data_IF_405382695053
#
_entry.id   IF_405382695053
#
_cell.length_a   1.000
_cell.length_b   1.000
_cell.length_c   1.000
_cell.angle_alpha   90.00
_cell.angle_beta   90.00
_cell.angle_gamma   90.00
#
_symmetry.space_group_name_H-M   'P 1'
#
loop_
_entity.id
_entity.type
_entity.pdbx_description
1 polymer ?
#
# COMPACT_ATOMS: atom_id res chain seq x y z
N UNK A 1 -1.12 -3.25 -5.31
CA UNK A 1 -1.31 -1.41 -5.22
C UNK A 1 -0.90 -1.35 -3.82
N UNK A 2 -0.18 -0.40 -3.53
CA UNK A 2 0.12 0.27 -2.42
C UNK A 2 0.51 1.71 -2.17
N UNK A 3 0.64 1.90 -1.18
CA UNK A 3 0.61 3.05 -0.38
C UNK A 3 1.66 3.23 0.73
N UNK A 4 3.19 3.13 0.31
CA UNK A 4 3.71 3.74 1.70
C UNK A 4 3.73 4.82 2.32
N UNK A 5 3.96 4.68 3.57
CA UNK A 5 4.02 5.95 4.90
C UNK A 5 5.22 5.78 5.26
N UNK A 6 5.57 7.20 5.99
CA UNK A 6 6.65 7.16 6.83
C UNK A 6 6.80 8.12 7.50
N UNK A 7 6.91 7.69 8.77
CA UNK A 7 7.12 8.71 10.24
C UNK A 7 8.51 9.57 10.42
N UNK A 8 8.27 10.91 10.98
CA UNK A 8 9.39 11.48 11.01
C UNK A 8 10.27 10.25 12.57
N UNK A 9 11.29 10.72 12.28
CA UNK A 9 11.72 10.01 13.60
C UNK A 9 11.42 8.16 13.72
N UNK A 10 11.08 7.82 12.82
CA UNK A 10 10.46 6.38 12.90
C UNK A 10 10.94 5.44 11.51
N UNK A 11 10.39 3.94 10.94
CA UNK A 11 10.12 3.80 10.30
C UNK A 11 9.39 3.97 9.78
N UNK A 12 8.97 3.39 8.51
CA UNK A 12 8.13 3.43 7.40
C UNK A 12 6.68 2.37 7.55
N UNK A 13 5.78 1.93 6.84
CA UNK A 13 4.76 1.00 6.09
C UNK A 13 4.30 1.15 5.33
N UNK A 14 2.91 0.00 4.83
CA UNK A 14 2.57 0.71 3.67
C UNK A 14 0.71 0.05 3.77
N UNK A 15 -0.04 0.35 3.16
CA UNK A 15 -0.89 -0.30 2.71
C UNK A 15 -1.39 -0.47 1.78
N UNK A 16 -2.17 -1.43 1.25
CA UNK A 16 -2.33 -1.64 -0.11
C UNK A 16 -3.65 -2.86 -0.73
N UNK A 17 -3.73 -2.57 -1.85
CA UNK A 17 -4.66 -3.71 -2.31
C UNK A 17 -3.91 -4.96 -3.24
N UNK A 18 -4.23 -5.92 -2.43
CA UNK A 18 -3.47 -7.52 -3.31
C UNK A 18 -4.76 -8.05 -3.94
N UNK A 19 -4.04 -8.73 -5.08
CA UNK A 19 -5.02 -10.16 -5.69
C UNK A 19 -4.07 -11.17 -5.50
N UNK A 20 -4.60 -12.51 -4.79
CA UNK A 20 -4.07 -13.72 -4.72
C UNK A 20 -4.79 -14.71 -5.14
N UNK A 21 -4.72 -15.68 -6.53
CA UNK A 21 -5.73 -16.31 -7.12
C UNK A 21 -7.04 -15.89 -7.61
N UNK A 22 -7.61 -14.80 -7.58
CA UNK A 22 -8.87 -13.89 -7.44
C UNK A 22 -9.40 -13.93 -6.19
N UNK A 23 -8.98 -13.70 -5.20
CA UNK A 23 -8.84 -13.58 -3.82
C UNK A 23 -8.45 -12.13 -3.47
N UNK A 24 -9.43 -11.09 -3.15
CA UNK A 24 -9.52 -10.25 -3.29
C UNK A 24 -9.14 -9.34 -1.81
N UNK A 25 -8.01 -8.80 -1.29
CA UNK A 25 -7.24 -8.50 0.30
C UNK A 25 -6.45 -7.33 0.60
N UNK A 26 -6.84 -6.46 1.96
CA UNK A 26 -5.63 -5.34 2.32
C UNK A 26 -5.20 -5.48 3.15
N UNK A 27 -4.01 -5.38 2.19
CA UNK A 27 -2.10 -5.63 3.61
C UNK A 27 -2.21 -4.30 4.16
N UNK A 28 -1.96 -4.34 5.43
CA UNK A 28 -1.43 -2.92 6.28
C UNK A 28 -0.67 -3.35 6.84
N UNK A 29 1.03 -2.71 6.98
CA UNK A 29 1.82 -3.09 7.20
C UNK A 29 3.01 -1.92 8.00
N UNK A 30 3.76 -1.79 9.48
CA UNK A 30 4.21 -1.28 10.19
C UNK A 30 5.88 -1.53 10.50
N UNK A 31 6.68 -0.89 10.14
CA UNK A 31 8.53 -1.82 10.09
C UNK A 31 8.18 -1.24 11.65
N UNK A 32 8.71 -1.82 12.56
CA UNK A 32 9.38 -1.94 13.93
C UNK A 32 7.69 -1.59 14.40
N UNK A 33 6.62 -1.64 14.30
CA UNK A 33 5.41 -1.56 15.57
C UNK A 33 5.77 -2.28 16.62
N UNK A 34 5.41 -1.82 18.01
CA UNK A 34 5.66 -2.71 18.97
C UNK A 34 3.92 -3.37 19.49
N UNK A 35 2.78 -3.14 18.61
CA UNK A 35 1.70 -3.92 19.29
C UNK A 35 0.59 -3.60 18.13
N UNK A 36 -0.25 -4.01 18.08
CA UNK A 36 -1.78 -4.16 17.34
C UNK A 36 -3.13 -3.77 18.10
N UNK A 37 -4.09 -3.37 17.60
CA UNK A 37 -5.87 -3.83 18.44
C UNK A 37 -6.79 -4.81 18.10
N UNK A 38 -6.15 -5.12 16.82
CA UNK A 38 -7.37 -5.81 15.77
C UNK A 38 -6.77 -7.42 15.42
N UNK A 39 -7.86 -8.80 16.04
CA UNK A 39 -7.42 -9.78 16.36
C UNK A 39 -6.24 -10.65 15.03
N UNK A 40 -6.97 -10.21 13.61
CA UNK A 40 -6.44 -10.31 12.14
C UNK A 40 -4.88 -9.74 12.07
N UNK A 41 -4.50 -8.91 12.83
CA UNK A 41 -2.96 -8.42 12.85
C UNK A 41 -1.95 -9.53 13.60
N UNK A 42 -1.24 -9.35 13.14
CA UNK A 42 0.28 -10.37 13.49
C UNK A 42 1.66 -9.74 13.54
N UNK A 43 2.62 -9.76 13.73
CA UNK A 43 4.15 -9.50 13.91
C UNK A 43 4.39 -10.25 12.20
N UNK A 44 5.24 -10.09 11.71
CA UNK A 44 5.95 -9.90 10.35
C UNK A 44 7.45 -9.74 11.01
N UNK A 45 8.54 -11.07 10.28
CA UNK A 45 9.91 -11.23 10.11
C UNK A 45 10.71 -11.30 9.11
N UNK A 46 10.21 -11.37 8.33
CA UNK A 46 10.87 -11.89 7.22
C UNK A 46 11.77 -11.03 6.35
N UNK A 47 11.57 -9.52 6.11
CA UNK A 47 11.78 -9.20 5.41
C UNK A 47 12.06 -7.16 6.32
N UNK A 48 12.77 -7.44 7.89
CA UNK A 48 12.91 -6.79 8.41
C UNK A 48 11.68 -7.29 9.91
N UNK A 49 11.34 -6.41 10.79
CA UNK A 49 10.10 -6.93 11.85
C UNK A 49 9.21 -5.92 11.71
N UNK A 50 7.79 -6.29 12.05
CA UNK A 50 7.22 -4.92 12.00
C UNK A 50 5.67 -5.89 12.37
N UNK A 51 4.76 -5.26 12.62
CA UNK A 51 3.22 -5.87 12.57
C UNK A 51 2.39 -5.30 10.97
N UNK A 52 1.80 -6.44 10.64
CA UNK A 52 0.96 -6.79 9.49
C UNK A 52 -0.55 -7.12 10.05
N UNK A 53 -1.51 -6.37 9.20
CA UNK A 53 -3.02 -6.57 9.44
C UNK A 53 -3.50 -6.94 7.57
N UNK A 54 -4.01 -7.87 7.61
CA UNK A 54 -4.38 -8.66 6.21
C UNK A 54 -6.22 -9.04 6.54
N UNK A 55 -6.98 -8.35 5.57
CA UNK A 55 -8.12 -8.83 5.57
C UNK A 55 -8.69 -8.82 4.36
N UNK A 56 -9.73 -10.00 4.27
CA UNK A 56 -10.41 -9.93 2.56
C UNK A 56 -11.30 -8.79 2.70
N UNK A 57 -10.94 -8.00 1.57
CA UNK A 57 -11.67 -7.21 1.37
C UNK A 57 -12.19 -7.40 -0.22
N UNK A 58 -13.33 -7.32 -1.11
CA UNK A 58 -13.50 -7.66 -2.31
C UNK A 58 -14.28 -6.59 -3.15
N UNK A 59 -12.68 -6.12 -3.06
CA UNK A 59 -12.04 -4.87 -4.06
C UNK A 59 -12.88 -4.90 -5.60
N UNK A 60 -13.23 -4.13 -6.01
CA UNK A 60 -13.96 -4.16 -7.32
C UNK A 60 -12.74 -3.77 -8.26
N UNK A 61 -12.57 -4.44 -9.70
CA UNK A 61 -11.72 -3.50 -10.42
C UNK A 61 -12.53 -2.37 -11.05
N UNK A 62 -12.32 -1.16 -11.33
CA UNK A 62 -12.70 0.16 -12.15
C UNK A 62 -13.39 0.55 -10.79
N UNK A 63 -13.35 0.08 -9.91
CA UNK A 63 -13.98 1.41 -8.47
C UNK A 63 -12.64 1.95 -8.03
N UNK A 64 -13.14 3.01 -7.87
CA UNK A 64 -11.95 4.33 -7.02
C UNK A 64 -11.99 3.98 -5.67
N UNK A 65 -10.86 3.53 -5.19
CA UNK A 65 -10.70 3.34 -4.12
C UNK A 65 -9.89 4.78 -2.77
N UNK A 66 -10.20 4.97 -1.62
CA UNK A 66 -9.61 6.11 -0.81
C UNK A 66 -8.51 4.92 -0.10
N UNK A 67 -6.99 4.88 0.31
CA UNK A 67 -6.00 3.74 1.10
C UNK A 67 -5.88 5.81 1.85
N UNK A 68 -6.59 5.49 3.32
CA UNK A 68 -6.40 6.55 4.52
C UNK A 68 -5.33 5.70 5.69
N UNK A 69 -3.98 6.42 6.04
CA UNK A 69 -3.47 6.21 6.74
C UNK A 69 -3.50 7.44 8.02
N UNK A 70 -4.13 7.39 9.25
CA UNK A 70 -3.87 8.15 10.00
C UNK A 70 -3.57 8.22 11.55
N UNK A 71 -2.78 9.03 12.01
CA UNK A 71 -2.13 8.38 13.29
C UNK A 71 -3.02 9.13 14.72
N UNK A 72 -3.06 8.40 15.64
CA UNK A 72 -3.67 9.31 16.76
C UNK A 72 -2.67 9.02 18.24
N UNK A 73 -1.48 9.95 18.63
CA UNK A 73 -0.38 9.41 19.77
C UNK A 73 0.32 8.41 18.84
N UNK A 74 0.28 7.32 19.29
CA UNK A 74 0.90 5.96 19.11
C UNK A 74 0.20 5.05 18.16
N UNK A 75 -1.24 5.52 18.03
CA UNK A 75 -1.92 4.38 17.40
C UNK A 75 -2.16 4.78 15.49
N UNK A 76 -1.47 4.01 14.83
CA UNK A 76 -2.10 4.64 13.68
C UNK A 76 -3.12 3.20 13.12
N UNK A 77 -3.92 4.03 12.54
CA UNK A 77 -4.98 3.63 11.53
C UNK A 77 -5.06 3.42 10.22
N UNK A 78 -5.10 2.02 9.51
CA UNK A 78 -5.08 2.22 7.99
C UNK A 78 -6.66 1.65 8.12
N UNK A 79 -7.34 2.68 6.55
CA UNK A 79 -8.55 2.21 6.69
C UNK A 79 -8.73 2.50 4.72
N UNK A 80 -9.65 1.46 4.20
CA UNK A 80 -9.70 1.24 2.55
C UNK A 80 -11.47 2.28 2.76
N UNK A 81 -11.67 3.22 1.88
CA UNK A 81 -12.74 3.06 1.38
C UNK A 81 -13.35 3.24 -0.17
N UNK A 82 -14.15 2.62 -0.37
CA UNK A 82 -14.80 2.23 -1.76
C UNK A 82 -15.45 3.98 -1.82
N UNK A 83 -15.35 4.16 -2.74
CA UNK A 83 -15.75 5.73 -3.28
C UNK A 83 -16.69 6.14 -3.96
N UNK A 84 -17.15 4.50 -4.72
CA UNK A 84 -18.41 4.62 -5.65
C UNK A 84 -19.25 3.78 -4.85
N UNK A 85 -19.25 3.36 -3.66
CA UNK A 85 -20.45 3.10 -2.82
C UNK A 85 -20.49 3.63 -1.14
N UNK A 86 -19.20 4.54 -0.96
CA UNK A 86 -19.07 4.97 0.34
C UNK A 86 -18.76 4.13 1.45
N UNK A 87 -18.61 2.82 1.01
CA UNK A 87 -17.99 1.38 2.38
C UNK A 87 -16.93 1.74 2.57
N UNK A 88 -16.83 1.89 3.58
CA UNK A 88 -15.29 2.39 4.71
C UNK A 88 -15.11 1.16 5.52
N UNK A 89 -13.75 0.37 5.62
CA UNK A 89 -13.42 -0.27 6.41
C UNK A 89 -12.09 -0.55 7.09
N UNK A 90 -11.88 -0.40 8.43
CA UNK A 90 -10.49 -0.33 9.06
C UNK A 90 -10.03 -2.02 8.68
N UNK A 91 -8.35 -1.41 8.13
CA UNK A 91 -7.77 -2.56 7.91
C UNK A 91 -7.39 -3.28 9.25
N UNK A 92 -6.91 -2.39 9.97
CA UNK A 92 -6.36 -2.21 11.24
C UNK A 92 -5.69 -1.10 12.02
N UNK A 93 -5.53 -1.85 13.06
CA UNK A 93 -5.27 -0.53 14.32
C UNK A 93 -3.64 -0.85 14.85
N UNK A 94 -2.73 -0.21 14.36
CA UNK A 94 -1.10 -0.31 14.27
C UNK A 94 -0.70 0.28 15.74
N UNK A 95 -0.05 0.24 16.69
CA UNK A 95 0.76 0.68 17.84
C UNK A 95 2.16 0.31 17.77
N UNK A 96 2.64 2.05 16.64
CA UNK A 96 4.06 2.44 17.18
C UNK A 96 4.58 2.37 18.29
N UNK A 97 6.21 3.12 18.52
CA UNK A 97 6.87 3.39 19.49
C UNK A 97 6.52 5.05 19.57
N UNK A 98 6.55 5.12 20.71
CA UNK A 98 6.45 6.92 21.17
C UNK A 98 7.04 7.43 20.71
N UNK A 99 8.24 7.32 20.02
CA UNK A 99 9.30 7.94 19.60
C UNK A 99 9.05 8.37 17.92
N UNK A 100 7.78 7.38 16.86
CA UNK A 100 7.64 7.76 16.10
C UNK A 100 6.42 9.31 16.19
N UNK A 101 7.37 9.82 15.31
CA UNK A 101 6.94 11.10 14.73
C UNK A 101 5.55 11.57 13.96
N UNK A 102 5.39 12.69 12.82
CA UNK A 102 3.85 12.64 12.45
C UNK A 102 4.35 11.84 11.16
N UNK A 103 3.64 11.36 10.63
CA UNK A 103 3.24 11.02 9.11
C UNK A 103 4.34 11.93 8.49
N UNK A 104 5.10 11.95 7.37
CA UNK A 104 5.39 12.77 6.79
C UNK A 104 6.11 12.94 4.80
N UNK A 105 5.84 11.30 4.67
CA UNK A 105 5.70 11.64 3.14
C UNK A 105 4.63 10.09 2.86
N UNK A 106 4.48 10.22 1.61
CA UNK A 106 3.74 9.13 1.41
C UNK A 106 4.08 8.65 -0.25
N UNK A 107 4.33 7.94 -1.08
CA UNK A 107 4.15 6.90 -2.06
C UNK A 107 3.45 6.25 -2.77
N UNK A 108 2.88 6.06 -3.96
CA UNK A 108 2.57 4.59 -4.86
C UNK A 108 3.06 3.75 -5.45
N UNK A 109 3.05 2.70 -5.16
CA UNK A 109 4.11 1.31 -5.99
C UNK A 109 2.80 0.50 -6.75
N UNK A 110 3.46 -0.24 -7.36
CA UNK A 110 2.61 -1.86 -8.19
C UNK A 110 3.84 -2.88 -7.92
N UNK A 111 3.17 -3.97 -7.46
CA UNK A 111 4.05 -4.97 -7.79
C UNK A 111 3.57 -6.23 -7.83
N UNK A 112 4.15 -6.95 -8.26
CA UNK A 112 3.71 -8.25 -8.96
C UNK A 112 4.31 -8.99 -8.00
N UNK A 113 3.86 -9.76 -7.04
CA UNK A 113 4.96 -10.37 -5.61
C UNK A 113 4.51 -11.70 -6.02
N UNK A 114 4.16 -12.57 -7.03
CA UNK A 114 4.14 -13.98 -6.89
C UNK A 114 5.70 -14.23 -7.00
N UNK A 115 6.14 -15.28 -5.70
CA UNK A 115 7.46 -16.12 -5.64
C UNK A 115 6.78 -17.40 -5.31
N UNK A 116 8.00 -17.82 -5.33
CA UNK A 116 8.32 -19.37 -5.15
C UNK A 116 7.76 -20.30 -6.46
N UNK A 117 6.60 -21.39 -6.05
CA UNK A 117 6.07 -21.76 -7.01
C UNK A 117 5.01 -21.23 -7.55
N UNK A 118 4.54 -20.01 -6.84
CA UNK A 118 3.63 -19.29 -7.87
C UNK A 118 4.51 -17.96 -8.81
N UNK A 119 5.87 -17.68 -9.21
CA UNK A 119 6.30 -16.65 -9.11
C UNK A 119 6.30 -17.15 -10.99
N UNK A 120 5.96 -15.44 -11.56
CA UNK A 120 5.69 -16.26 -13.19
C UNK A 120 7.17 -16.77 -13.99
N UNK A 121 6.82 -16.96 -14.14
CA UNK A 121 8.24 -17.08 -15.62
C UNK A 121 8.47 -15.97 -16.32
N UNK A 122 7.96 -15.30 -16.72
CA UNK A 122 8.62 -13.50 -17.22
C UNK A 122 7.52 -12.78 -17.02
N UNK A 123 7.77 -11.48 -17.49
CA UNK A 123 7.04 -10.64 -17.27
C UNK A 123 6.05 -10.07 -18.32
N UNK A 124 5.97 -11.40 -19.49
CA UNK A 124 4.99 -11.73 -20.14
C UNK A 124 3.95 -12.41 -20.12
N UNK A 125 4.29 -12.98 -18.84
CA UNK A 125 2.99 -13.68 -18.36
C UNK A 125 2.47 -13.04 -17.53
N UNK A 126 2.66 -11.92 -17.04
CA UNK A 126 1.29 -11.21 -16.68
C UNK A 126 0.61 -10.73 -17.88
N UNK A 127 -0.68 -10.60 -17.63
CA UNK A 127 -1.81 -10.11 -18.29
C UNK A 127 -1.58 -8.37 -18.25
N UNK A 128 -2.59 -7.94 -19.30
CA UNK A 128 -2.21 -5.99 -19.28
C UNK A 128 -2.55 -5.74 -18.29
N UNK A 129 -2.06 -4.80 -16.95
CA UNK A 129 -2.21 -4.45 -15.92
C UNK A 129 -2.82 -2.55 -16.32
N UNK A 130 -3.77 -2.16 -15.87
CA UNK A 130 -4.04 -0.57 -15.92
C UNK A 130 -4.34 -0.56 -14.50
N UNK A 131 -3.63 1.21 -14.21
CA UNK A 131 -4.15 1.47 -12.83
C UNK A 131 -3.79 3.25 -12.49
N UNK A 132 -4.51 3.95 -12.13
CA UNK A 132 -4.22 5.39 -11.38
C UNK A 132 -3.84 5.45 -10.48
N UNK A 133 -2.78 6.25 -9.95
CA UNK A 133 -2.53 7.13 -8.90
C UNK A 133 -3.17 8.46 -9.30
N UNK A 134 -4.05 8.77 -7.87
CA UNK A 134 -4.50 10.07 -7.49
C UNK A 134 -3.19 10.58 -6.39
N UNK A 135 -2.53 12.19 -6.78
CA UNK A 135 -1.56 12.54 -6.30
C UNK A 135 -2.18 12.38 -4.35
N UNK A 136 -1.56 11.97 -3.41
CA UNK A 136 -1.69 12.40 -1.95
C UNK A 136 -2.17 13.15 -1.49
N UNK A 137 -2.67 13.51 -0.50
CA UNK A 137 -3.48 14.39 0.34
C UNK A 137 -3.58 14.45 1.60
N UNK A 138 -2.53 15.52 2.32
CA UNK A 138 -2.31 15.38 3.47
C UNK A 138 -3.60 16.42 4.18
N UNK A 139 -3.98 15.23 5.52
CA UNK A 139 -5.00 15.95 6.16
C UNK A 139 -6.54 16.25 5.56
N UNK A 140 -6.89 15.70 4.09
CA UNK A 140 -7.23 16.31 3.11
C UNK A 140 -7.43 17.64 2.76
N UNK A 141 -6.33 18.26 3.34
CA UNK A 141 -6.79 19.90 2.80
C UNK A 141 -5.21 19.95 2.11
N UNK A 142 -4.14 19.57 2.33
CA UNK A 142 -3.40 19.88 1.95
C UNK A 142 -2.97 18.76 0.28
N UNK A 143 -3.21 19.24 -1.09
CA UNK A 143 -2.39 18.65 -1.92
C UNK A 143 -1.20 18.94 -2.32
N UNK A 144 -0.22 17.89 -2.62
CA UNK A 144 1.03 17.76 -2.83
C UNK A 144 1.03 19.29 -3.97
N UNK A 145 1.84 20.54 -3.28
CA UNK A 145 2.38 21.91 -4.11
C UNK A 145 2.73 21.77 -5.13
N UNK A 146 3.22 20.88 -6.06
CA UNK A 146 3.10 19.70 -7.30
C UNK A 146 2.43 19.08 -7.83
N UNK A 147 1.37 19.48 -8.39
CA UNK A 147 0.70 18.45 -9.26
C UNK A 147 2.05 17.61 -9.68
N UNK A 148 2.13 16.20 -9.59
CA UNK A 148 2.71 15.29 -10.13
C UNK A 148 1.86 15.09 -11.43
N UNK A 149 1.72 15.81 -12.47
CA UNK A 149 1.97 15.11 -13.43
C UNK A 149 3.19 14.44 -13.83
N UNK A 150 3.22 13.49 -13.63
CA UNK A 150 4.41 13.07 -13.48
C UNK A 150 3.92 11.32 -13.89
N UNK A 151 4.24 11.11 -15.44
CA UNK A 151 5.07 9.97 -15.83
C UNK A 151 6.11 9.68 -14.40
N UNK A 152 5.47 9.06 -13.50
CA UNK A 152 6.06 8.02 -12.07
C UNK A 152 6.33 7.21 -12.68
N UNK A 153 7.26 6.44 -12.76
CA UNK A 153 7.78 5.08 -13.20
C UNK A 153 7.12 4.81 -11.58
N UNK A 154 6.10 3.60 -11.90
CA UNK A 154 5.30 3.04 -10.76
C UNK A 154 6.88 1.91 -10.87
N UNK A 155 7.13 2.35 -9.78
CA UNK A 155 8.87 1.32 -9.19
C UNK A 155 8.23 -0.37 -9.18
N UNK A 156 7.86 -0.75 -9.90
CA UNK A 156 7.73 -2.34 -10.27
C UNK A 156 9.06 -3.09 -9.95
N UNK A 157 8.92 -3.06 -7.99
CA UNK A 157 9.91 -4.16 -7.44
C UNK A 157 9.58 -4.93 -8.14
N UNK A 158 10.45 -5.86 -9.36
CA UNK A 158 10.14 -6.68 -10.08
C UNK A 158 12.00 -7.24 -9.43
N UNK A 159 11.58 -8.50 -8.80
CA UNK A 159 13.16 -8.86 -8.09
C UNK A 159 13.37 -9.51 -9.66
N UNK A 160 13.70 -8.95 -10.13
CA UNK A 160 14.50 -9.63 -11.64
C UNK A 160 15.90 -9.08 -11.76
N UNK A 161 16.93 -9.69 -11.75
CA UNK A 161 17.94 -8.99 -12.49
C UNK A 161 17.97 -9.21 -14.00
N UNK A 162 17.74 -8.17 -14.20
CA UNK A 162 18.01 -7.39 -15.60
C UNK A 162 17.21 -8.03 -17.21
N UNK A 163 17.25 -7.41 -18.12
CA UNK A 163 16.74 -5.77 -18.48
C UNK A 163 15.59 -5.63 -18.89
N UNK A 164 15.32 -4.06 -18.62
CA UNK A 164 14.12 -3.14 -18.50
C UNK A 164 12.68 -3.39 -19.47
N UNK A 165 11.83 -3.40 -18.85
CA UNK A 165 10.52 -3.23 -19.33
C UNK A 165 9.72 -2.41 -19.02
N UNK A 166 9.43 -1.26 -19.94
CA UNK A 166 8.25 -0.20 -20.33
C UNK A 166 7.23 -0.32 -19.89
N UNK A 167 6.54 0.33 -18.37
CA UNK A 167 5.43 -0.27 -17.83
C UNK A 167 4.89 1.04 -19.36
N UNK A 168 3.75 0.97 -19.46
CA UNK A 168 3.02 1.71 -20.20
C UNK A 168 1.73 2.47 -19.51
N UNK A 169 1.85 3.43 -18.99
CA UNK A 169 1.16 4.32 -17.71
C UNK A 169 0.34 4.93 -18.82
N UNK A 170 -1.23 4.44 -19.11
CA UNK A 170 -1.69 5.24 -20.17
C UNK A 170 -2.82 6.29 -19.32
N UNK A 171 -2.70 7.47 -19.95
CA UNK A 171 -3.23 8.72 -19.52
C UNK A 171 -4.29 9.09 -20.87
N UNK A 172 -5.64 9.29 -19.77
CA UNK A 172 -6.56 9.50 -20.70
C UNK A 172 -6.08 11.32 -20.66
#
# INVERSE_FOLDING_TARGET
MGKPVFFKDGDGGYIDLQNSGGVHFVNYSIWKAVGWKNDHCHYFDHEGSGVQCCIEVPWKIRHQYRLDVSKNKNLVTGTITDLMDGTKTIVGVIEVPKTFGKLHNSLGFVEEYSQGSKQLSSCFAMGMQSLIFRSPVGDNKVKQSKALTLTEIAMILMWFKLPVMMVRVSIL
#
